data_IF_830805609115
#
_entry.id   IF_830805609115
#
_cell.length_a   1.000
_cell.length_b   1.000
_cell.length_c   1.000
_cell.angle_alpha   90.00
_cell.angle_beta   90.00
_cell.angle_gamma   90.00
#
_symmetry.space_group_name_H-M   'P 1'
#
loop_
_entity.id
_entity.type
_entity.pdbx_description
1 polymer ?
#
# COMPACT_ATOMS: atom_id res chain seq x y z
N UNK A 1 46.77 2.35 11.91
CA UNK A 1 45.71 1.06 11.89
C UNK A 1 45.95 0.22 11.05
N UNK A 2 45.99 -1.10 11.83
CA UNK A 2 46.35 -2.07 10.71
C UNK A 2 44.87 -3.45 10.93
N UNK A 3 44.69 -4.00 9.89
CA UNK A 3 44.23 -4.75 9.70
C UNK A 3 44.20 -5.96 9.18
N UNK A 4 44.84 -7.40 9.75
CA UNK A 4 44.97 -8.79 9.35
C UNK A 4 44.19 -9.27 8.43
N UNK A 5 43.93 -9.74 7.52
CA UNK A 5 42.96 -10.81 6.71
C UNK A 5 43.17 -12.43 6.83
N UNK A 6 42.38 -13.11 7.39
CA UNK A 6 42.57 -14.51 6.41
C UNK A 6 42.68 -14.76 5.06
N UNK A 7 42.15 -13.80 4.14
CA UNK A 7 42.21 -13.90 2.95
C UNK A 7 42.29 -12.56 2.34
N UNK A 8 42.48 -12.26 0.95
CA UNK A 8 41.61 -10.77 0.17
C UNK A 8 40.27 -10.26 0.88
N UNK A 9 40.82 -8.84 1.47
CA UNK A 9 39.44 -8.49 2.21
C UNK A 9 38.26 -8.54 1.02
N UNK A 10 37.96 -8.17 0.22
CA UNK A 10 37.07 -8.32 -0.60
C UNK A 10 36.60 -9.52 -1.07
N UNK A 11 37.40 -11.03 -0.40
CA UNK A 11 36.47 -12.01 -1.73
C UNK A 11 35.65 -12.50 -0.12
N UNK A 12 34.92 -13.39 -0.96
CA UNK A 12 33.41 -13.85 0.04
C UNK A 12 34.05 -14.72 1.36
N UNK A 13 33.74 -14.60 2.26
CA UNK A 13 33.92 -14.95 3.90
C UNK A 13 35.14 -14.43 4.27
N UNK A 14 36.22 -13.22 3.67
CA UNK A 14 37.09 -12.90 4.79
C UNK A 14 36.39 -12.45 6.27
N UNK A 15 37.73 -12.18 6.71
CA UNK A 15 37.72 -12.21 8.37
C UNK A 15 38.83 -11.12 8.23
N UNK A 16 38.21 -10.46 9.51
CA UNK A 16 39.68 -9.37 10.26
C UNK A 16 39.93 -10.99 11.03
N UNK A 17 41.24 -10.81 11.40
CA UNK A 17 41.95 -12.20 12.22
C UNK A 17 42.25 -11.01 13.11
N UNK A 18 43.15 -10.19 12.91
CA UNK A 18 43.43 -8.78 13.82
C UNK A 18 43.56 -7.53 13.33
N UNK A 19 43.19 -6.95 14.45
CA UNK A 19 42.88 -5.46 14.36
C UNK A 19 43.31 -4.56 14.99
N UNK A 20 44.18 -3.56 15.05
CA UNK A 20 45.02 -2.94 15.80
C UNK A 20 44.66 -1.14 15.47
N UNK A 21 44.27 -0.72 16.53
CA UNK A 21 44.08 1.01 16.64
C UNK A 21 44.84 1.57 17.46
N UNK A 22 45.64 2.04 17.09
CA UNK A 22 47.03 2.92 17.30
C UNK A 22 47.81 1.55 18.20
N UNK A 23 48.21 1.13 17.82
CA UNK A 23 49.16 -0.12 18.24
C UNK A 23 48.33 -1.27 19.17
N UNK A 24 46.93 -0.94 19.90
CA UNK A 24 46.29 -1.35 20.52
C UNK A 24 45.25 -2.38 19.85
N UNK A 25 45.61 -4.27 20.19
CA UNK A 25 44.71 -5.30 19.35
C UNK A 25 43.24 -4.71 20.06
N UNK A 26 42.01 -4.58 19.09
CA UNK A 26 41.12 -4.77 19.17
C UNK A 26 40.01 -5.98 19.66
N UNK A 27 40.73 -6.80 19.05
CA UNK A 27 40.15 -8.39 18.85
C UNK A 27 40.42 -8.99 19.72
N UNK A 28 40.05 -9.49 20.56
CA UNK A 28 39.88 -10.39 21.71
C UNK A 28 40.44 -11.77 20.72
N UNK A 29 41.76 -12.28 21.13
CA UNK A 29 41.65 -13.45 21.04
C UNK A 29 40.98 -14.39 21.82
N UNK A 30 39.95 -15.15 20.67
CA UNK A 30 39.49 -16.47 21.47
C UNK A 30 40.25 -17.50 21.71
N UNK A 31 41.00 -17.72 22.98
CA UNK A 31 41.74 -18.39 23.69
C UNK A 31 41.11 -19.99 23.07
N UNK A 32 41.51 -20.55 21.60
CA UNK A 32 41.41 -21.86 21.94
C UNK A 32 42.73 -22.57 22.25
N UNK A 33 42.68 -22.75 23.18
CA UNK A 33 43.20 -24.12 23.99
C UNK A 33 43.90 -25.58 22.96
N UNK A 34 45.14 -25.04 22.66
CA UNK A 34 45.69 -25.55 22.88
C UNK A 34 47.27 -26.10 21.53
N UNK A 35 48.39 -25.73 22.21
CA UNK A 35 49.52 -26.72 22.50
C UNK A 35 50.52 -25.97 20.99
N UNK A 36 51.45 -25.85 21.94
CA UNK A 36 53.00 -25.87 21.30
C UNK A 36 53.72 -24.94 20.10
N UNK A 37 54.60 -24.14 20.67
CA UNK A 37 55.82 -23.97 20.40
C UNK A 37 56.38 -23.13 18.88
N UNK A 38 56.79 -22.19 18.95
CA UNK A 38 57.19 -21.59 17.96
C UNK A 38 57.17 -19.70 18.23
N UNK A 39 57.67 -19.16 18.39
CA UNK A 39 57.69 -17.66 19.37
C UNK A 39 58.32 -16.75 18.08
N UNK A 40 57.81 -16.03 17.91
CA UNK A 40 58.53 -14.32 17.47
C UNK A 40 59.01 -14.13 18.18
N UNK A 41 60.09 -12.54 17.74
CA UNK A 41 60.55 -11.90 18.55
C UNK A 41 60.57 -11.66 19.86
N UNK A 42 58.89 -11.56 20.28
CA UNK A 42 58.10 -11.12 21.46
C UNK A 42 57.56 -12.51 22.20
N UNK A 43 58.04 -13.90 21.69
CA UNK A 43 58.02 -15.46 22.14
C UNK A 43 56.27 -15.58 21.48
N UNK A 44 55.99 -15.46 20.69
CA UNK A 44 54.68 -15.53 19.76
C UNK A 44 55.28 -17.17 18.65
N UNK A 45 54.68 -18.09 18.65
CA UNK A 45 54.28 -18.54 17.29
C UNK A 45 54.17 -17.92 16.26
N UNK A 46 54.63 -18.09 14.72
CA UNK A 46 54.17 -17.64 13.58
C UNK A 46 52.51 -18.45 13.38
N UNK A 47 51.16 -17.83 13.19
CA UNK A 47 50.13 -17.98 13.09
C UNK A 47 50.48 -19.36 12.03
N UNK A 48 50.22 -20.35 12.45
CA UNK A 48 50.00 -21.22 11.07
C UNK A 48 48.95 -21.29 10.35
N UNK A 49 48.63 -21.14 9.01
CA UNK A 49 47.84 -20.71 8.58
C UNK A 49 46.35 -21.10 8.86
N UNK A 50 45.60 -20.31 9.44
CA UNK A 50 44.19 -20.31 9.61
C UNK A 50 43.56 -21.36 8.90
N UNK A 51 43.02 -22.59 9.52
CA UNK A 51 42.43 -23.63 8.79
C UNK A 51 41.60 -23.61 7.95
N UNK A 52 41.38 -24.22 6.93
CA UNK A 52 40.40 -23.20 5.97
C UNK A 52 38.91 -23.63 6.32
N UNK A 53 38.51 -22.64 6.43
CA UNK A 53 37.05 -22.12 7.60
C UNK A 53 36.08 -23.22 7.33
N UNK A 54 36.04 -23.65 7.54
CA UNK A 54 34.45 -24.91 7.88
C UNK A 54 33.43 -23.87 7.55
N UNK A 55 33.19 -23.56 6.48
CA UNK A 55 31.86 -22.86 6.19
C UNK A 55 30.62 -23.99 6.26
N UNK A 56 30.64 -25.00 7.06
CA UNK A 56 29.37 -25.58 7.32
C UNK A 56 28.96 -25.03 8.36
N UNK A 57 29.37 -25.07 9.36
CA UNK A 57 29.24 -24.17 10.85
C UNK A 57 28.39 -22.70 10.73
N UNK A 58 29.27 -21.93 9.60
CA UNK A 58 28.57 -20.78 9.63
C UNK A 58 27.45 -20.88 8.53
N UNK A 59 27.24 -21.57 7.75
CA UNK A 59 26.22 -21.80 7.14
C UNK A 59 25.16 -22.65 7.78
N UNK A 60 25.42 -23.56 8.95
CA UNK A 60 24.29 -24.23 9.50
C UNK A 60 23.55 -22.55 10.48
N UNK A 61 25.11 -21.95 11.00
CA UNK A 61 24.68 -20.57 11.74
C UNK A 61 23.34 -19.55 10.83
N UNK A 62 23.95 -19.44 9.62
CA UNK A 62 23.06 -18.39 8.76
C UNK A 62 21.79 -19.02 8.42
N UNK A 63 21.83 -20.78 8.33
CA UNK A 63 20.51 -20.77 7.47
C UNK A 63 19.30 -21.14 8.93
N UNK A 64 19.64 -21.42 10.12
CA UNK A 64 18.95 -21.46 10.91
C UNK A 64 18.85 -19.81 11.38
N UNK A 65 19.41 -18.79 11.58
CA UNK A 65 19.02 -17.70 11.34
C UNK A 65 18.00 -17.24 10.84
N UNK A 66 18.10 -17.66 9.61
CA UNK A 66 17.52 -16.93 8.25
C UNK A 66 15.93 -18.01 8.57
N UNK A 67 15.85 -19.00 8.62
CA UNK A 67 15.06 -19.63 9.27
C UNK A 67 14.05 -19.00 10.19
N UNK A 68 14.98 -19.00 11.42
CA UNK A 68 13.53 -18.37 12.61
C UNK A 68 13.71 -17.20 12.22
N UNK A 69 13.67 -15.97 11.13
CA UNK A 69 13.27 -15.14 10.75
C UNK A 69 12.49 -15.02 9.64
N UNK A 70 12.52 -16.64 8.90
CA UNK A 70 11.29 -16.51 7.76
C UNK A 70 10.28 -17.24 8.91
N UNK A 71 10.28 -17.65 10.20
CA UNK A 71 8.95 -18.00 10.91
C UNK A 71 8.61 -16.84 12.29
N UNK A 72 9.58 -16.08 12.19
CA UNK A 72 9.04 -15.46 13.17
C UNK A 72 8.50 -14.13 12.38
N UNK A 73 8.71 -13.90 11.26
CA UNK A 73 8.37 -12.96 9.66
C UNK A 73 6.93 -13.52 9.63
N UNK A 74 6.50 -14.64 9.77
CA UNK A 74 4.90 -15.10 9.65
C UNK A 74 4.29 -14.92 11.08
N UNK A 75 4.17 -13.64 11.06
CA UNK A 75 2.79 -13.55 11.91
C UNK A 75 2.08 -14.65 12.21
N UNK A 76 1.97 -14.72 13.91
CA UNK A 76 0.91 -15.46 14.50
C UNK A 76 -0.60 -14.98 13.85
N UNK A 77 -0.85 -15.33 12.36
CA UNK A 77 -1.84 -15.19 11.79
C UNK A 77 -2.52 -16.57 12.39
N UNK A 78 -4.20 -15.98 13.25
CA UNK A 78 -4.57 -16.97 13.83
C UNK A 78 -4.85 -18.13 12.85
N UNK A 79 -4.56 -19.49 13.06
CA UNK A 79 -4.83 -20.38 11.65
C UNK A 79 -5.94 -19.70 10.86
N UNK A 80 -6.26 -20.22 9.58
CA UNK A 80 -7.27 -19.23 9.33
C UNK A 80 -8.56 -20.15 9.41
N UNK A 81 -9.60 -20.14 9.81
CA UNK A 81 -10.76 -21.21 9.70
C UNK A 81 -11.00 -22.00 7.96
N UNK A 82 -9.57 -22.46 8.36
CA UNK A 82 -9.34 -23.05 6.62
C UNK A 82 -10.86 -24.24 6.37
N UNK A 83 -11.59 -23.18 5.77
CA UNK A 83 -13.05 -24.45 4.92
C UNK A 83 -14.13 -24.73 6.04
N UNK A 84 -14.23 -23.90 6.63
CA UNK A 84 -15.16 -23.97 7.19
C UNK A 84 -16.51 -23.28 6.44
N UNK A 85 -17.23 -23.99 5.76
CA UNK A 85 -18.34 -23.81 4.81
C UNK A 85 -19.48 -22.63 5.49
N UNK A 86 -19.41 -22.99 6.87
CA UNK A 86 -20.25 -22.15 8.09
C UNK A 86 -19.66 -21.98 9.01
N UNK A 87 -19.62 -20.50 9.63
CA UNK A 87 -18.95 -20.13 10.96
C UNK A 87 -20.28 -19.48 11.67
N UNK A 88 -20.25 -19.91 12.85
CA UNK A 88 -21.31 -18.88 13.57
C UNK A 88 -20.26 -18.07 14.47
N UNK A 89 -20.60 -16.38 14.58
CA UNK A 89 -19.82 -15.84 15.66
C UNK A 89 -21.05 -15.30 16.84
N UNK A 90 -20.21 -15.72 17.92
CA UNK A 90 -21.48 -15.68 19.22
C UNK A 90 -21.05 -14.53 19.93
N UNK A 91 -21.65 -13.86 21.05
CA UNK A 91 -21.47 -12.93 21.83
C UNK A 91 -20.86 -11.63 20.84
N UNK A 92 -21.43 -10.98 19.95
CA UNK A 92 -21.29 -10.20 19.59
C UNK A 92 -21.75 -8.82 20.14
N UNK A 93 -21.25 -7.77 20.64
CA UNK A 93 -21.88 -6.53 21.18
C UNK A 93 -22.14 -5.51 20.03
N UNK A 94 -21.50 -5.57 18.24
CA UNK A 94 -22.23 -4.45 17.82
C UNK A 94 -22.16 -5.37 16.29
N UNK A 95 -22.81 -4.75 15.60
CA UNK A 95 -22.43 -4.85 14.40
C UNK A 95 -22.83 -3.49 13.13
N UNK A 96 -21.53 -3.13 12.63
CA UNK A 96 -21.68 -2.02 11.24
C UNK A 96 -22.10 -2.78 9.97
N UNK A 97 -23.01 -2.70 9.56
CA UNK A 97 -23.08 -2.81 7.83
C UNK A 97 -23.36 -1.92 7.18
N UNK A 98 -23.11 -1.96 6.33
CA UNK A 98 -23.58 -0.92 5.22
C UNK A 98 -24.81 -1.33 4.31
N UNK A 99 -25.44 0.44 4.75
CA UNK A 99 -26.91 -0.13 3.92
C UNK A 99 -27.11 0.73 3.10
N UNK A 100 -26.93 1.10 1.77
CA UNK A 100 -27.92 2.16 0.95
C UNK A 100 -26.90 3.27 0.95
N UNK A 101 -25.46 3.09 1.08
CA UNK A 101 -23.95 3.66 0.94
C UNK A 101 -24.12 4.35 2.50
N UNK A 102 -25.04 4.20 3.57
CA UNK A 102 -24.79 4.40 4.65
C UNK A 102 -23.97 3.41 5.47
N UNK A 103 -23.69 3.51 6.74
CA UNK A 103 -23.69 3.14 7.99
C UNK A 103 -24.53 2.84 8.98
N UNK A 104 -25.06 1.61 9.05
CA UNK A 104 -26.17 1.10 10.04
C UNK A 104 -25.62 0.22 11.14
N UNK A 105 -25.60 0.93 12.17
CA UNK A 105 -25.18 0.02 14.00
C UNK A 105 -26.31 -0.68 14.33
N UNK A 106 -26.16 -1.76 14.24
CA UNK A 106 -27.00 -2.77 15.29
C UNK A 106 -25.92 -2.84 16.27
N UNK A 107 -26.79 -2.50 17.80
CA UNK A 107 -25.99 -3.04 19.10
C UNK A 107 -27.05 -4.04 19.25
N UNK A 108 -26.25 -5.50 20.15
CA UNK A 108 -26.44 -6.38 20.20
C UNK A 108 -25.95 -6.83 21.49
N UNK A 109 -26.65 -7.34 22.74
CA UNK A 109 -26.49 -7.55 24.11
C UNK A 109 -25.38 -8.47 23.82
N UNK A 110 -25.87 -9.58 23.18
CA UNK A 110 -25.07 -11.31 23.26
C UNK A 110 -25.15 -11.77 21.72
N UNK A 111 -25.39 -10.66 21.03
CA UNK A 111 -25.53 -11.31 19.56
C UNK A 111 -25.31 -12.49 19.06
N UNK A 112 -25.52 -12.91 18.02
CA UNK A 112 -24.64 -14.47 17.52
C UNK A 112 -25.28 -13.81 15.30
N UNK A 113 -23.86 -14.46 15.06
CA UNK A 113 -24.10 -13.95 13.51
C UNK A 113 -23.90 -15.33 12.44
N UNK A 114 -24.72 -15.77 11.98
CA UNK A 114 -24.20 -16.83 11.20
C UNK A 114 -23.94 -16.78 9.96
N UNK A 115 -22.59 -17.03 9.32
CA UNK A 115 -22.28 -16.68 8.13
C UNK A 115 -22.17 -18.44 7.61
N UNK A 116 -22.58 -18.41 6.13
CA UNK A 116 -22.80 -20.10 5.26
C UNK A 116 -22.42 -19.85 3.67
N UNK A 117 -21.88 -20.49 2.92
CA UNK A 117 -21.29 -20.13 1.87
C UNK A 117 -21.05 -18.35 1.41
N UNK A 118 -20.18 -18.26 1.75
CA UNK A 118 -20.12 -16.72 1.61
C UNK A 118 -21.20 -15.71 2.02
N UNK A 119 -22.42 -15.87 2.94
CA UNK A 119 -23.04 -14.91 3.08
C UNK A 119 -23.80 -15.36 4.26
N UNK A 120 -23.68 -13.97 5.26
CA UNK A 120 -24.77 -13.96 6.30
C UNK A 120 -25.73 -14.74 6.53
N UNK A 121 -26.58 -15.54 6.71
CA UNK A 121 -27.54 -16.01 6.83
C UNK A 121 -28.36 -15.86 7.97
N UNK A 122 -28.11 -15.22 8.98
CA UNK A 122 -28.88 -14.75 10.43
C UNK A 122 -28.02 -13.93 11.21
N UNK A 123 -29.21 -12.72 11.33
CA UNK A 123 -28.22 -11.79 12.66
C UNK A 123 -29.19 -12.08 13.72
N UNK A 124 -28.77 -12.40 14.91
CA UNK A 124 -29.64 -12.49 16.28
C UNK A 124 -29.63 -12.05 16.94
N UNK A 125 -29.95 -10.57 17.95
CA UNK A 125 -29.76 -9.86 19.01
C UNK A 125 -29.79 -11.13 20.57
N UNK A 126 -29.70 -12.20 20.22
CA UNK A 126 -29.46 -13.14 21.34
C UNK A 126 -29.11 -14.48 20.18
N UNK A 127 -28.76 -15.18 21.34
CA UNK A 127 -27.77 -16.29 20.66
C UNK A 127 -29.00 -17.50 20.28
N UNK A 128 -30.47 -17.27 20.91
CA UNK A 128 -31.08 -18.13 20.61
C UNK A 128 -32.01 -18.16 19.14
N UNK A 129 -31.77 -16.47 18.94
CA UNK A 129 -32.73 -16.17 17.65
C UNK A 129 -32.10 -16.96 16.48
N UNK A 130 -31.11 -17.16 16.07
CA UNK A 130 -30.36 -17.68 15.10
C UNK A 130 -30.03 -19.76 15.15
N UNK A 131 -30.63 -19.84 16.55
CA UNK A 131 -30.25 -20.99 16.84
C UNK A 131 -30.84 -22.14 15.46
N UNK A 132 -32.42 -21.78 14.97
CA UNK A 132 -32.95 -22.82 13.74
C UNK A 132 -31.43 -22.79 12.58
N UNK A 133 -31.20 -21.71 12.05
CA UNK A 133 -29.77 -21.42 11.39
C UNK A 133 -28.45 -22.26 11.46
N UNK A 134 -28.10 -22.35 12.41
CA UNK A 134 -26.89 -22.96 12.36
C UNK A 134 -26.83 -24.50 12.24
N UNK A 135 -25.80 -24.32 11.09
CA UNK A 135 -25.24 -25.85 10.33
C UNK A 135 -25.13 -27.06 11.40
N UNK A 136 -24.86 -28.24 11.70
CA UNK A 136 -24.98 -29.11 12.06
C UNK A 136 -23.24 -28.97 12.95
N UNK A 137 -22.11 -28.75 11.39
CA UNK A 137 -21.02 -28.60 11.81
C UNK A 137 -20.30 -27.22 11.21
N UNK A 138 -21.08 -26.27 11.78
CA UNK A 138 -20.77 -24.84 12.03
C UNK A 138 -19.66 -24.51 13.05
N UNK A 139 -18.39 -23.76 12.63
CA UNK A 139 -17.15 -23.53 13.11
C UNK A 139 -17.92 -22.56 14.29
N UNK A 140 -17.51 -22.50 15.62
CA UNK A 140 -18.46 -21.37 16.49
C UNK A 140 -16.89 -20.88 17.19
N UNK A 141 -17.14 -19.79 17.15
CA UNK A 141 -16.13 -18.32 17.46
C UNK A 141 -16.99 -17.61 18.48
N UNK A 142 -16.16 -17.44 19.73
CA UNK A 142 -16.67 -16.66 20.58
C UNK A 142 -15.64 -14.97 20.42
N UNK A 143 -16.41 -13.92 20.26
CA UNK A 143 -16.04 -12.68 20.05
C UNK A 143 -16.30 -11.86 21.54
N UNK A 144 -16.20 -13.07 22.32
CA UNK A 144 -16.13 -11.89 23.92
C UNK A 144 -16.09 -10.08 24.14
N UNK A 145 -18.03 -10.39 23.80
CA UNK A 145 -18.19 -8.87 23.03
C UNK A 145 -17.53 -8.14 22.00
N UNK A 146 -16.79 -8.34 21.27
CA UNK A 146 -15.91 -7.90 19.53
C UNK A 146 -17.07 -7.37 19.08
N UNK A 147 -16.90 -6.64 18.31
CA UNK A 147 -17.43 -5.74 17.08
C UNK A 147 -17.41 -6.29 15.99
N UNK A 148 -18.12 -6.70 14.96
CA UNK A 148 -18.10 -6.86 13.74
C UNK A 148 -17.77 -5.57 12.88
N UNK A 149 -17.34 -5.07 11.85
CA UNK A 149 -16.90 -4.63 11.05
C UNK A 149 -17.18 -5.04 9.36
N UNK A 150 -17.53 -4.44 8.61
CA UNK A 150 -17.44 -4.48 7.07
C UNK A 150 -15.71 -4.60 6.87
N UNK A 151 -15.52 -5.90 6.04
CA UNK A 151 -14.34 -5.53 5.56
C UNK A 151 -13.34 -4.57 4.65
N UNK A 152 -12.61 -3.89 5.28
CA UNK A 152 -12.05 -2.82 4.59
C UNK A 152 -11.53 -3.16 2.76
N UNK A 153 -11.18 -1.74 2.44
CA UNK A 153 -11.03 -1.75 0.65
C UNK A 153 -9.81 -1.11 1.13
N UNK A 154 -7.84 -1.29 0.73
CA UNK A 154 -7.14 -0.11 0.57
C UNK A 154 -7.17 -0.01 -0.79
N UNK A 155 -7.02 1.26 -0.92
CA UNK A 155 -6.85 2.06 -2.82
C UNK A 155 -5.67 2.87 -2.38
N UNK A 156 -4.86 3.00 -3.56
CA UNK A 156 -3.99 3.86 -3.94
C UNK A 156 -2.68 3.89 -3.88
N UNK A 157 -1.82 2.32 -3.66
CA UNK A 157 -0.54 2.25 -3.66
C UNK A 157 -0.39 1.48 -5.02
N UNK A 158 0.65 0.50 -4.65
CA UNK A 158 1.11 -0.87 -5.80
C UNK A 158 0.79 -2.11 -5.12
N UNK A 159 -0.33 -2.29 -3.84
CA UNK A 159 -0.44 -2.92 -3.47
C UNK A 159 -1.11 -4.59 -4.17
N UNK A 160 -0.35 -5.25 -3.96
CA UNK A 160 -0.56 -6.85 -5.23
C UNK A 160 0.77 -6.41 -6.30
N UNK A 161 0.69 -5.25 -6.48
CA UNK A 161 2.07 -5.38 -7.83
C UNK A 161 3.06 -4.96 -7.36
N UNK A 162 3.45 -4.94 -6.16
CA UNK A 162 5.20 -4.85 -5.72
C UNK A 162 4.72 -4.82 -4.24
N UNK A 163 5.72 -6.03 -3.67
CA UNK A 163 5.98 -5.88 -2.37
C UNK A 163 7.45 -4.80 -1.70
N UNK A 164 8.25 -4.90 -2.41
CA UNK A 164 9.54 -4.35 -2.22
C UNK A 164 9.60 -3.23 -3.46
N UNK A 165 9.61 -2.03 -3.78
CA UNK A 165 9.86 -1.23 -4.67
C UNK A 165 11.03 -0.72 -5.44
N UNK A 166 11.83 -1.23 -4.76
CA UNK A 166 13.02 -1.64 -5.16
C UNK A 166 14.14 -2.59 -5.82
N UNK A 167 13.08 -3.24 -5.48
CA UNK A 167 14.18 -4.95 -5.75
C UNK A 167 13.10 -5.45 -7.15
N UNK A 168 13.21 -5.76 -8.67
CA UNK A 168 13.10 -6.03 -9.68
C UNK A 168 12.42 -7.68 -9.28
N UNK A 169 12.73 -8.30 -8.47
CA UNK A 169 12.08 -9.84 -8.37
C UNK A 169 10.69 -9.75 -7.87
N UNK A 170 10.59 -8.96 -6.42
CA UNK A 170 9.74 -8.42 -5.83
C UNK A 170 8.46 -7.64 -6.19
N UNK A 171 8.94 -6.83 -7.81
CA UNK A 171 7.63 -6.35 -8.79
C UNK A 171 7.57 -7.03 -9.60
N UNK A 172 6.64 -7.31 -9.81
CA UNK A 172 5.46 -7.29 -11.32
C UNK A 172 5.76 -6.24 -12.32
N UNK A 173 6.52 -5.26 -12.17
CA UNK A 173 6.63 -3.93 -13.13
C UNK A 173 5.35 -3.02 -12.83
N UNK A 174 5.62 -2.24 -11.68
CA UNK A 174 5.16 -1.48 -11.73
C UNK A 174 5.29 0.19 -12.16
N UNK A 175 6.51 0.04 -12.68
CA UNK A 175 6.92 1.10 -14.48
C UNK A 175 6.75 1.02 -15.22
N UNK A 176 5.53 1.18 -15.74
CA UNK A 176 4.64 1.70 -17.23
C UNK A 176 5.15 2.44 -17.91
N UNK A 177 6.15 3.34 -17.60
CA UNK A 177 6.67 4.31 -18.43
C UNK A 177 7.87 4.16 -18.78
N UNK A 178 8.81 3.40 -18.71
CA UNK A 178 10.40 3.07 -19.36
C UNK A 178 9.80 2.44 -20.89
N UNK A 179 8.30 2.28 -20.70
CA UNK A 179 8.33 1.27 -22.43
C UNK A 179 7.49 2.35 -22.91
N UNK A 180 7.24 3.27 -22.49
CA UNK A 180 5.86 4.34 -22.80
C UNK A 180 7.10 5.63 -23.60
N UNK A 181 8.33 5.56 -22.72
CA UNK A 181 8.95 6.96 -23.57
C UNK A 181 9.88 6.70 -24.54
N UNK A 182 10.63 5.64 -24.22
CA UNK A 182 11.81 5.18 -25.01
C UNK A 182 10.92 3.91 -26.26
N UNK A 183 9.68 3.30 -26.36
CA UNK A 183 9.74 2.48 -27.51
C UNK A 183 8.58 3.26 -28.39
N UNK A 184 8.37 3.51 -29.81
CA UNK A 184 7.68 3.23 -30.78
C UNK A 184 6.53 4.28 -29.87
N UNK A 185 5.91 5.40 -30.98
CA UNK A 185 4.65 6.42 -30.97
C UNK A 185 3.40 5.36 -31.05
N UNK A 186 3.69 4.07 -31.64
CA UNK A 186 2.82 3.03 -31.53
C UNK A 186 1.92 2.28 -30.12
N UNK A 187 3.04 2.22 -29.15
CA UNK A 187 3.05 2.03 -27.89
C UNK A 187 2.31 2.96 -26.89
N UNK A 188 2.37 4.12 -27.13
CA UNK A 188 1.63 5.26 -26.30
C UNK A 188 0.30 4.67 -26.70
N UNK A 189 -0.23 4.23 -27.18
CA UNK A 189 -1.43 3.57 -27.33
C UNK A 189 -2.14 2.42 -26.35
N UNK A 190 -1.08 1.81 -25.84
CA UNK A 190 -0.76 0.90 -24.84
C UNK A 190 -1.80 1.49 -23.19
N UNK A 191 -2.74 0.77 -23.04
CA UNK A 191 -3.32 1.38 -21.76
C UNK A 191 -2.99 -0.07 -20.85
N UNK A 192 -1.94 -0.39 -19.56
CA UNK A 192 -1.62 -1.16 -19.00
C UNK A 192 -2.75 -1.69 -18.25
N UNK A 193 -3.35 -2.61 -17.79
CA UNK A 193 -4.38 -3.23 -16.55
C UNK A 193 -3.57 -3.44 -15.54
N UNK A 194 -3.80 -3.50 -14.31
CA UNK A 194 -3.13 -3.97 -12.94
C UNK A 194 -3.64 -5.62 -12.76
N UNK A 195 -4.78 -6.02 -13.00
CA UNK A 195 -5.09 -7.49 -13.57
C UNK A 195 -4.19 -8.49 -14.11
N UNK A 196 -3.39 -7.73 -14.84
CA UNK A 196 -2.22 -9.00 -15.48
C UNK A 196 -0.63 -8.79 -14.77
N UNK A 197 -1.14 -7.37 -13.59
CA UNK A 197 0.42 -8.01 -12.97
C UNK A 197 -0.07 -8.05 -11.11
N UNK A 198 -0.98 -8.67 -11.08
CA UNK A 198 -1.46 -8.71 -9.66
C UNK A 198 -0.14 -10.01 -9.04
N UNK A 199 0.02 -9.61 -8.19
CA UNK A 199 0.91 -10.99 -6.98
C UNK A 199 0.03 -11.01 -5.41
N UNK A 200 -0.18 -12.33 -4.97
CA UNK A 200 -0.61 -12.85 -3.73
C UNK A 200 0.21 -13.67 -3.22
N UNK A 201 1.30 -13.27 -2.89
CA UNK A 201 2.42 -13.58 -2.27
C UNK A 201 3.29 -12.65 -1.24
N UNK A 202 2.56 -11.48 -1.91
CA UNK A 202 3.76 -9.96 -1.15
C UNK A 202 3.08 -10.55 0.46
N UNK A 203 4.18 -9.92 1.36
CA UNK A 203 4.37 -10.20 3.05
C UNK A 203 3.38 -8.53 3.38
N UNK A 204 3.25 -7.68 2.48
CA UNK A 204 2.21 -6.22 2.44
C UNK A 204 0.93 -6.65 2.26
N UNK A 205 0.93 -7.60 1.22
CA UNK A 205 -0.67 -8.40 1.01
C UNK A 205 -1.28 -9.13 2.40
N UNK A 206 -0.27 -9.98 2.82
CA UNK A 206 -0.39 -10.57 4.04
C UNK A 206 -1.10 -10.00 5.24
N UNK A 207 -0.23 -9.14 5.28
CA UNK A 207 -0.27 -8.18 6.73
C UNK A 207 -1.82 -7.18 6.65
N UNK A 208 -2.06 -6.67 5.41
CA UNK A 208 -3.35 -5.83 5.10
C UNK A 208 -4.69 -6.72 5.07
N UNK A 209 -4.29 -8.36 5.05
CA UNK A 209 -5.58 -9.50 5.14
C UNK A 209 -5.64 -9.55 6.57
N UNK A 210 -4.24 -9.85 6.97
CA UNK A 210 -4.82 -10.08 8.52
C UNK A 210 -5.00 -8.84 9.47
N UNK A 211 -4.87 -7.58 8.75
CA UNK A 211 -5.26 -6.47 9.89
C UNK A 211 -7.06 -5.83 9.30
N UNK A 212 -7.56 -7.19 8.62
CA UNK A 212 -8.91 -6.46 8.11
C UNK A 212 -9.34 -5.97 6.75
N UNK A 213 -8.13 -5.94 6.05
CA UNK A 213 -8.33 -5.19 4.55
C UNK A 213 -8.78 -6.35 3.34
N UNK A 214 -9.93 -6.62 3.48
CA UNK A 214 -10.06 -7.86 2.85
C UNK A 214 -9.93 -7.67 1.39
N UNK A 215 -10.42 -6.65 0.82
CA UNK A 215 -10.08 -6.40 -0.85
C UNK A 215 -9.06 -5.09 -0.99
N UNK A 216 -8.50 -5.06 -2.31
CA UNK A 216 -7.63 -4.19 -2.65
C UNK A 216 -8.28 -3.56 -3.98
N UNK A 217 -8.13 -2.05 -4.27
CA UNK A 217 -7.72 -1.57 -5.37
C UNK A 217 -6.75 -0.95 -6.19
N UNK A 218 -5.72 -1.20 -6.86
CA UNK A 218 -4.65 -1.06 -6.80
C UNK A 218 -4.51 -0.61 -8.41
N UNK A 219 -3.70 0.20 -9.44
CA UNK A 219 -3.46 1.03 -10.20
C UNK A 219 -2.33 0.47 -10.84
N UNK A 220 -1.51 0.37 -11.29
CA UNK A 220 -0.08 0.78 -12.09
C UNK A 220 0.68 2.00 -11.22
N UNK A 221 1.73 1.52 -11.34
CA UNK A 221 2.24 2.85 -11.19
C UNK A 221 2.41 4.18 -12.52
N UNK A 222 2.35 5.08 -12.09
CA UNK A 222 1.99 6.35 -13.05
C UNK A 222 3.42 7.35 -12.88
N UNK A 223 4.38 6.41 -13.91
CA UNK A 223 5.46 7.49 -13.81
C UNK A 223 5.38 8.65 -15.41
N UNK A 224 4.92 9.79 -15.39
CA UNK A 224 4.57 10.48 -16.61
C UNK A 224 3.07 10.76 -16.29
N UNK A 225 2.05 11.10 -17.25
CA UNK A 225 0.92 11.17 -17.32
C UNK A 225 -0.15 10.33 -17.14
N UNK A 226 0.24 9.57 -18.04
CA UNK A 226 -0.72 8.18 -17.96
C UNK A 226 -0.53 7.01 -17.35
N UNK A 227 -1.56 6.74 -16.13
CA UNK A 227 -1.08 5.36 -15.92
C UNK A 227 -1.93 4.45 -16.37
N UNK A 228 -2.69 3.54 -15.94
CA UNK A 228 -3.29 2.08 -16.72
C UNK A 228 -4.77 2.28 -16.12
N UNK A 229 -5.29 0.87 -16.11
CA UNK A 229 -6.60 0.54 -15.64
C UNK A 229 -6.67 -0.03 -14.37
N UNK A 230 -6.96 0.31 -13.16
CA UNK A 230 -7.14 -0.26 -11.70
C UNK A 230 -8.11 -1.88 -11.99
N UNK A 231 -7.27 -2.91 -10.92
CA UNK A 231 -8.26 -3.52 -10.66
C UNK A 231 -8.83 -4.11 -9.16
N UNK A 232 -10.02 -4.33 -8.48
CA UNK A 232 -10.12 -4.68 -7.64
C UNK A 232 -9.79 -6.14 -7.54
N UNK A 233 -9.37 -6.73 -6.35
CA UNK A 233 -8.70 -7.82 -6.07
C UNK A 233 -9.24 -8.29 -4.30
N UNK A 234 -8.93 -9.82 -4.27
CA UNK A 234 -9.28 -10.23 -2.48
C UNK A 234 -7.78 -10.08 -2.18
N UNK A 235 -7.85 -9.60 -1.17
CA UNK A 235 -6.33 -9.57 -0.60
C UNK A 235 -5.82 -11.16 0.27
N UNK A 236 -7.07 -11.85 0.03
CA UNK A 236 -6.79 -13.14 0.78
C UNK A 236 -6.56 -14.34 -0.06
N UNK A 237 -6.56 -13.94 -1.49
CA UNK A 237 -6.56 -15.02 -2.37
C UNK A 237 -5.05 -15.35 -2.93
N UNK A 238 -4.52 -16.83 -2.94
CA UNK A 238 -2.76 -16.84 -2.92
C UNK A 238 -3.00 -17.39 -5.06
N UNK A 239 -3.73 -17.29 -5.94
CA UNK A 239 -3.27 -16.62 -7.27
C UNK A 239 -4.90 -16.00 -7.95
N UNK A 240 -4.23 -15.58 -9.17
CA UNK A 240 -5.29 -14.79 -9.83
C UNK A 240 -6.24 -15.85 -10.28
N UNK A 241 -5.85 -17.26 -10.43
CA UNK A 241 -6.58 -18.47 -11.02
C UNK A 241 -7.56 -19.11 -9.39
N UNK A 242 -7.24 -18.53 -8.42
CA UNK A 242 -8.60 -18.91 -7.19
C UNK A 242 -10.14 -18.00 -7.48
N UNK A 243 -10.66 -18.76 -7.22
CA UNK A 243 -12.36 -18.15 -7.19
C UNK A 243 -12.26 -16.97 -7.07
N UNK A 244 -13.09 -16.23 -7.48
CA UNK A 244 -13.59 -14.60 -6.83
C UNK A 244 -11.91 -13.73 -6.01
N UNK A 245 -10.66 -14.56 -6.65
CA UNK A 245 -9.99 -13.63 -6.14
C UNK A 245 -9.69 -11.85 -7.10
N UNK A 246 -10.18 -11.88 -8.48
CA UNK A 246 -10.44 -10.82 -8.84
C UNK A 246 -12.00 -10.74 -8.83
N UNK A 247 -12.39 -9.21 -8.31
CA UNK A 247 -13.99 -9.03 -7.92
C UNK A 247 -14.26 -8.22 -9.12
N UNK A 248 -13.26 -7.27 -9.69
CA UNK A 248 -13.42 -6.18 -10.71
C UNK A 248 -12.02 -6.15 -11.66
N UNK A 249 -11.62 -6.74 -12.71
CA UNK A 249 -10.59 -6.12 -13.82
C UNK A 249 -10.20 -4.91 -14.21
N UNK A 250 -11.29 -3.99 -14.24
CA UNK A 250 -11.47 -3.03 -14.54
C UNK A 250 -12.14 -2.15 -14.13
N UNK A 251 -11.57 -1.33 -13.45
CA UNK A 251 -12.21 -0.10 -12.26
C UNK A 251 -12.59 0.96 -12.53
N UNK A 252 -11.41 1.65 -12.96
CA UNK A 252 -11.11 2.90 -13.37
C UNK A 252 -10.11 3.40 -13.87
N UNK A 253 -9.78 4.33 -15.16
CA UNK A 253 -8.72 4.69 -15.85
C UNK A 253 -7.88 6.02 -14.80
N UNK A 254 -6.55 5.46 -14.56
CA UNK A 254 -5.91 6.57 -14.08
C UNK A 254 -5.22 7.67 -14.66
N UNK A 255 -4.84 8.96 -14.45
CA UNK A 255 -4.17 10.15 -15.11
C UNK A 255 -3.57 10.53 -14.23
N UNK A 256 -2.41 11.17 -14.41
CA UNK A 256 -1.38 11.83 -12.76
C UNK A 256 -1.30 13.32 -14.01
N UNK A 257 -1.43 14.23 -12.67
CA UNK A 257 -1.07 15.96 -13.92
C UNK A 257 -0.31 16.02 -13.20
N UNK A 258 1.20 16.90 -13.16
CA UNK A 258 2.05 16.97 -12.52
C UNK A 258 3.18 18.71 -13.13
N UNK A 259 3.47 19.52 -12.22
CA UNK A 259 4.65 20.79 -12.68
C UNK A 259 5.55 19.29 -13.26
N UNK A 260 5.98 20.47 -14.95
CA UNK A 260 7.28 20.00 -15.64
C UNK A 260 8.45 20.02 -14.49
N UNK A 261 9.02 18.63 -14.04
CA UNK A 261 10.10 18.82 -12.91
C UNK A 261 11.31 18.99 -13.91
N UNK A 262 12.05 20.09 -12.86
CA UNK A 262 13.20 21.18 -13.39
C UNK A 262 14.26 19.86 -12.40
N UNK A 263 14.13 19.13 -11.88
CA UNK A 263 14.98 18.41 -11.89
C UNK A 263 16.13 17.35 -12.28
N UNK A 264 17.17 17.82 -12.95
CA UNK A 264 18.13 17.65 -13.46
C UNK A 264 18.70 16.17 -11.96
N UNK A 265 18.53 15.28 -12.44
CA UNK A 265 19.30 14.06 -11.24
C UNK A 265 20.75 14.62 -12.33
N UNK A 266 21.40 14.17 -11.17
CA UNK A 266 22.89 14.09 -11.37
C UNK A 266 23.32 12.88 -12.48
N UNK A 267 22.30 12.18 -12.63
CA UNK A 267 22.22 11.24 -13.70
C UNK A 267 21.84 11.12 -15.09
N UNK A 268 21.66 12.61 -15.17
CA UNK A 268 20.81 13.09 -16.36
C UNK A 268 19.08 12.00 -16.70
N UNK A 269 18.64 11.76 -16.21
CA UNK A 269 17.38 10.86 -16.15
C UNK A 269 16.66 12.11 -15.14
N UNK A 270 15.51 11.94 -15.65
CA UNK A 270 14.24 12.46 -15.47
C UNK A 270 13.22 12.12 -15.07
N UNK A 271 13.83 12.05 -13.59
CA UNK A 271 13.19 11.29 -12.78
C UNK A 271 11.24 11.15 -12.31
N UNK A 272 10.35 12.00 -13.13
CA UNK A 272 9.38 11.93 -12.50
C UNK A 272 8.41 12.00 -14.15
N UNK A 273 9.45 12.08 -15.84
CA UNK A 273 8.28 11.74 -16.50
C UNK A 273 7.72 12.84 -17.21
N UNK A 274 7.18 14.04 -16.36
CA UNK A 274 6.23 15.03 -16.54
C UNK A 274 7.16 16.03 -17.28
N UNK A 275 7.20 15.96 -18.52
CA UNK A 275 8.07 16.50 -19.70
C UNK A 275 6.78 18.20 -20.05
N UNK A 276 5.78 17.92 -19.68
CA UNK A 276 5.30 18.96 -20.91
C UNK A 276 4.49 19.55 -19.51
N UNK A 277 4.37 21.29 -20.33
CA UNK A 277 3.47 21.82 -19.14
C UNK A 277 1.94 21.36 -18.77
N UNK A 278 1.61 22.29 -17.85
CA UNK A 278 0.39 22.00 -17.14
C UNK A 278 -0.58 22.23 -18.47
N UNK A 279 -0.72 23.10 -19.22
CA UNK A 279 -1.18 24.10 -20.15
C UNK A 279 -1.38 22.32 -21.28
N UNK A 280 -0.86 22.06 -21.78
CA UNK A 280 0.33 20.66 -22.61
C UNK A 280 -0.72 19.70 -21.72
N UNK A 281 -0.39 19.16 -20.57
CA UNK A 281 -1.41 18.05 -20.04
C UNK A 281 -3.12 18.59 -20.47
N UNK A 282 -3.56 19.46 -19.76
CA UNK A 282 -5.02 19.30 -19.85
C UNK A 282 -5.50 19.59 -21.12
N UNK A 283 -4.80 20.11 -22.26
CA UNK A 283 -4.93 19.91 -23.69
C UNK A 283 -5.44 18.43 -24.08
N UNK A 284 -4.10 18.00 -23.49
CA UNK A 284 -4.12 16.38 -24.24
C UNK A 284 -4.98 15.58 -23.38
N UNK A 285 -5.42 15.99 -21.97
CA UNK A 285 -6.61 14.94 -21.33
C UNK A 285 -7.83 16.05 -22.11
N UNK A 286 -8.17 16.99 -22.47
CA UNK A 286 -9.71 17.42 -23.04
C UNK A 286 -9.15 16.45 -24.20
N UNK A 287 -8.40 16.91 -25.44
CA UNK A 287 -7.87 15.69 -26.73
C UNK A 287 -9.27 13.83 -26.34
N UNK A 288 -8.37 13.67 -25.19
CA UNK A 288 -8.47 12.21 -24.88
C UNK A 288 -10.16 12.09 -25.04
N UNK A 289 -11.01 12.69 -24.08
CA UNK A 289 -12.35 13.06 -23.37
C UNK A 289 -12.71 13.25 -24.82
N UNK A 290 -12.43 14.22 -25.63
CA UNK A 290 -13.21 14.84 -26.70
C UNK A 290 -13.25 13.62 -27.45
N UNK A 291 -12.68 13.20 -27.91
CA UNK A 291 -11.64 12.20 -29.30
C UNK A 291 -11.18 11.16 -29.15
N UNK A 292 -12.28 9.78 -28.16
CA UNK A 292 -11.29 9.26 -27.56
C UNK A 292 -10.59 7.86 -28.99
N UNK A 293 -9.49 7.36 -28.42
CA UNK A 293 -8.53 6.81 -29.41
C UNK A 293 -8.74 4.97 -29.32
N UNK A 294 -9.04 5.20 -27.44
CA UNK A 294 -8.68 3.49 -27.53
C UNK A 294 -10.38 3.06 -26.27
N UNK A 295 -10.55 1.81 -26.13
CA UNK A 295 -11.75 1.58 -25.68
C UNK A 295 -11.94 2.23 -24.14
N UNK A 296 -10.79 2.64 -23.40
CA UNK A 296 -10.94 3.04 -22.23
C UNK A 296 -11.43 3.77 -22.39
N UNK A 297 -10.78 5.25 -23.11
CA UNK A 297 -11.08 6.38 -23.10
C UNK A 297 -12.49 6.52 -23.49
N UNK A 298 -13.12 5.86 -24.29
CA UNK A 298 -14.82 5.76 -24.70
C UNK A 298 -15.59 5.52 -23.43
N UNK A 299 -14.89 5.05 -22.76
CA UNK A 299 -15.72 4.00 -21.10
C UNK A 299 -15.75 5.53 -20.76
N UNK A 300 -14.15 6.19 -20.30
CA UNK A 300 -14.14 7.28 -19.62
C UNK A 300 -15.02 8.37 -19.83
N UNK A 301 -14.99 8.69 -21.38
CA UNK A 301 -15.94 9.95 -21.80
C UNK A 301 -17.34 9.77 -22.04
N UNK A 302 -17.86 8.44 -21.78
CA UNK A 302 -19.73 8.02 -21.55
C UNK A 302 -19.68 7.85 -20.29
N UNK A 303 -18.74 8.20 -19.12
CA UNK A 303 -19.03 7.63 -17.78
C UNK A 303 -19.40 6.59 -17.08
N UNK A 304 -19.12 5.57 -17.79
CA UNK A 304 -18.87 4.64 -17.73
C UNK A 304 -18.17 3.53 -16.94
N UNK A 305 -16.69 4.50 -16.94
CA UNK A 305 -15.74 4.04 -16.29
C UNK A 305 -15.32 5.83 -15.19
N UNK A 306 -14.99 5.86 -13.91
CA UNK A 306 -14.12 6.48 -13.46
C UNK A 306 -13.18 7.11 -13.91
N UNK A 307 -12.79 8.40 -13.97
CA UNK A 307 -11.27 8.77 -14.48
C UNK A 307 -11.12 9.33 -13.30
N UNK A 308 -9.77 8.53 -12.59
CA UNK A 308 -9.21 8.92 -11.50
C UNK A 308 -8.17 10.22 -11.74
N UNK A 309 -7.86 11.17 -11.27
CA UNK A 309 -6.62 11.72 -11.43
C UNK A 309 -5.78 12.69 -10.39
N UNK A 310 -4.92 12.18 -10.10
CA UNK A 310 -3.75 12.74 -9.49
C UNK A 310 -3.11 13.93 -9.46
N UNK A 311 -3.48 14.67 -9.08
CA UNK A 311 -3.57 16.29 -9.26
C UNK A 311 -3.13 16.74 -7.42
N UNK A 312 -2.49 17.71 -7.46
CA UNK A 312 -2.25 18.43 -5.72
C UNK A 312 -2.15 19.91 -6.07
N UNK A 313 -2.71 20.96 -5.21
CA UNK A 313 -2.73 21.84 -5.12
C UNK A 313 -4.45 22.35 -5.98
N UNK A 314 -4.64 23.31 -5.26
CA UNK A 314 -6.17 24.38 -4.94
C UNK A 314 -5.85 24.57 -7.08
N UNK A 315 -4.91 25.33 -7.39
CA UNK A 315 -5.29 25.72 -8.77
C UNK A 315 -4.94 24.44 -9.63
N UNK A 316 -4.48 23.65 -9.87
CA UNK A 316 -4.83 22.60 -10.45
C UNK A 316 -6.13 21.74 -10.75
N UNK A 317 -6.45 21.55 -9.09
CA UNK A 317 -8.13 21.14 -9.51
C UNK A 317 -8.81 21.68 -9.77
N UNK A 318 -8.79 23.22 -9.41
CA UNK A 318 -10.08 24.44 -9.71
C UNK A 318 -9.84 24.10 -11.67
N UNK A 319 -8.69 23.66 -12.27
CA UNK A 319 -9.14 23.62 -13.97
C UNK A 319 -9.77 21.94 -13.76
N UNK A 320 -9.39 20.95 -13.26
CA UNK A 320 -10.20 20.08 -13.47
C UNK A 320 -11.56 20.19 -13.09
N UNK A 321 -11.90 21.29 -11.76
CA UNK A 321 -13.64 21.10 -12.03
C UNK A 321 -14.04 22.06 -13.25
N UNK A 322 -13.36 22.73 -13.99
CA UNK A 322 -13.63 23.34 -15.38
C UNK A 322 -13.95 22.36 -16.15
N UNK A 323 -12.86 21.28 -16.43
CA UNK A 323 -13.19 20.47 -17.04
C UNK A 323 -14.42 19.65 -16.73
N UNK A 324 -14.76 18.95 -15.49
CA UNK A 324 -15.78 18.06 -15.33
C UNK A 324 -16.92 19.40 -15.72
N UNK A 325 -17.06 20.74 -15.77
CA UNK A 325 -18.18 21.48 -16.14
C UNK A 325 -18.63 21.52 -17.72
N UNK A 326 -17.51 21.27 -18.24
CA UNK A 326 -16.82 21.07 -19.94
C UNK A 326 -17.68 19.54 -20.27
N UNK A 327 -17.44 18.94 -19.98
CA UNK A 327 -17.48 17.00 -19.66
C UNK A 327 -18.63 16.37 -18.64
N UNK A 328 -19.71 16.98 -18.38
CA UNK A 328 -20.78 16.69 -17.23
C UNK A 328 -21.00 15.29 -17.24
N UNK A 329 -20.53 14.26 -17.89
CA UNK A 329 -20.90 12.68 -18.05
C UNK A 329 -19.73 12.05 -17.58
N UNK A 330 -18.26 12.76 -17.55
CA UNK A 330 -17.28 11.89 -17.05
C UNK A 330 -17.43 12.04 -15.48
N UNK A 331 -17.17 11.01 -14.96
CA UNK A 331 -16.96 10.44 -13.50
C UNK A 331 -15.45 10.49 -12.81
N UNK A 332 -15.46 11.88 -12.95
CA UNK A 332 -14.03 12.59 -12.09
C UNK A 332 -13.92 12.55 -10.91
N UNK A 333 -12.88 11.75 -10.69
CA UNK A 333 -12.49 11.40 -8.94
C UNK A 333 -11.18 12.28 -8.92
N UNK A 334 -11.04 13.02 -7.58
CA UNK A 334 -9.48 13.66 -7.67
C UNK A 334 -8.73 12.91 -6.57
N UNK A 335 -7.50 12.76 -6.77
CA UNK A 335 -6.29 11.76 -5.66
C UNK A 335 -5.31 13.22 -6.05
N UNK A 336 -5.12 13.50 -4.57
CA UNK A 336 -4.35 14.32 -3.91
C UNK A 336 -4.20 14.19 -2.55
N UNK A 337 -3.14 14.33 -2.41
CA UNK A 337 -2.42 14.98 -1.06
C UNK A 337 -2.20 16.42 -0.81
N UNK A 338 -2.00 17.06 -2.10
CA UNK A 338 -2.31 18.85 -1.66
C UNK A 338 -3.60 19.65 -0.34
N UNK A 339 -3.16 20.59 -1.10
CA UNK A 339 -4.22 21.21 -0.59
C UNK A 339 -5.36 21.98 -1.00
N UNK A 340 -6.39 21.64 -1.06
CA UNK A 340 -7.52 21.27 -1.31
C UNK A 340 -8.89 22.60 -0.68
N UNK A 341 -8.64 22.77 0.19
CA UNK A 341 -9.60 23.21 1.36
C UNK A 341 -10.46 24.71 0.74
N UNK A 342 -9.18 25.42 -0.41
CA UNK A 342 -9.33 26.80 -0.86
C UNK A 342 -10.81 26.49 -2.26
N UNK A 343 -11.05 25.02 -2.37
CA UNK A 343 -11.70 24.73 -3.58
C UNK A 343 -12.89 23.50 -3.02
N UNK A 344 -13.45 23.51 -2.08
CA UNK A 344 -14.13 22.70 -1.09
C UNK A 344 -15.36 22.40 -1.57
N UNK A 345 -16.02 23.84 -1.93
CA UNK A 345 -17.39 24.55 -1.99
C UNK A 345 -17.30 23.74 -3.15
N UNK A 346 -16.18 24.00 -4.41
CA UNK A 346 -16.46 23.94 -5.85
C UNK A 346 -16.74 21.94 -6.15
N UNK A 347 -15.79 21.47 -5.38
CA UNK A 347 -15.53 20.16 -5.41
C UNK A 347 -17.47 19.28 -5.21
N UNK A 348 -17.54 19.80 -4.05
CA UNK A 348 -18.69 19.37 -3.32
C UNK A 348 -19.82 19.93 -4.48
N UNK A 349 -19.48 21.07 -5.14
CA UNK A 349 -20.89 21.68 -6.40
C UNK A 349 -20.99 20.74 -7.68
N UNK A 350 -19.88 20.80 -7.92
CA UNK A 350 -19.31 19.40 -8.71
C UNK A 350 -19.48 18.05 -9.00
N UNK A 351 -19.95 17.92 -7.26
CA UNK A 351 -20.18 16.33 -6.92
C UNK A 351 -18.69 15.66 -7.30
N UNK A 352 -17.66 16.03 -7.15
CA UNK A 352 -16.00 15.48 -7.70
C UNK A 352 -15.77 14.88 -6.12
N UNK A 353 -15.51 13.56 -6.08
CA UNK A 353 -15.37 12.90 -4.80
C UNK A 353 -13.66 12.60 -4.47
N UNK A 354 -13.18 13.30 -3.68
CA UNK A 354 -12.01 13.02 -3.37
C UNK A 354 -11.02 11.88 -2.45
N UNK A 355 -10.06 11.59 -3.33
CA UNK A 355 -9.26 10.39 -2.37
C UNK A 355 -7.78 11.05 -1.57
N UNK A 356 -7.67 10.65 -0.53
CA UNK A 356 -6.68 11.55 0.05
C UNK A 356 -6.18 10.70 1.19
N UNK A 357 -5.03 10.88 1.39
CA UNK A 357 -4.32 10.04 2.78
C UNK A 357 -4.48 10.62 3.57
N UNK A 358 -4.55 9.67 5.10
CA UNK A 358 -4.84 9.79 6.63
C UNK A 358 -3.56 10.99 6.36
N UNK A 359 -2.32 10.66 6.67
CA UNK A 359 -0.91 11.51 6.57
C UNK A 359 -0.50 11.41 5.54
N UNK A 360 0.20 12.94 5.97
CA UNK A 360 0.82 13.50 4.70
C UNK A 360 2.20 13.31 5.02
N UNK A 361 3.48 13.19 4.02
CA UNK A 361 4.92 13.65 4.02
C UNK A 361 4.92 14.77 3.32
N UNK A 362 5.16 15.61 3.72
CA UNK A 362 5.31 17.28 2.95
C UNK A 362 6.76 17.45 2.10
N UNK A 363 6.40 16.47 1.14
CA UNK A 363 7.61 16.38 0.20
C UNK A 363 7.62 17.63 -0.68
N UNK A 364 6.93 17.98 -1.35
CA UNK A 364 6.02 19.22 -2.38
C UNK A 364 5.67 20.37 -1.54
N UNK A 365 5.62 21.38 -2.70
CA UNK A 365 5.50 23.15 -1.84
C UNK A 365 4.03 22.55 -1.89
N UNK A 366 3.11 22.63 -2.32
CA UNK A 366 1.83 22.36 -2.49
C UNK A 366 1.13 21.21 -1.24
N UNK A 367 2.11 20.43 -0.90
CA UNK A 367 1.91 19.34 -0.10
C UNK A 367 1.78 20.45 1.57
N UNK A 368 2.71 21.22 1.20
CA UNK A 368 3.20 22.27 2.73
C UNK A 368 1.85 23.28 3.20
N UNK A 369 0.94 23.27 1.83
CA UNK A 369 -0.39 24.75 2.16
C UNK A 369 -1.26 23.24 2.80
N UNK A 370 -1.45 22.12 3.09
CA UNK A 370 -2.24 21.67 3.57
C UNK A 370 -2.67 21.66 5.00
N UNK A 371 -4.25 21.74 5.34
CA UNK A 371 -4.71 22.22 6.37
C UNK A 371 -3.87 20.78 7.84
N UNK A 372 -2.78 21.35 8.81
CA UNK A 372 -2.46 19.76 8.84
C UNK A 372 -3.09 19.66 10.57
N UNK A 373 -4.31 20.45 10.77
CA UNK A 373 -5.42 20.57 12.10
C UNK A 373 -4.02 20.65 13.25
N UNK A 374 -4.75 20.96 14.26
CA UNK A 374 -4.37 21.37 15.76
C UNK A 374 -2.82 20.75 16.00
N UNK A 375 -1.57 20.84 16.44
CA UNK A 375 -1.70 22.96 17.19
C UNK A 375 -1.28 23.52 15.63
N UNK A 376 -0.80 23.33 14.70
CA UNK A 376 -0.66 23.69 13.72
C UNK A 376 -1.62 24.64 12.91
N UNK A 377 -2.48 24.55 12.96
CA UNK A 377 -3.58 25.08 11.91
C UNK A 377 -4.92 24.29 12.52
N UNK A 378 -5.81 25.26 12.89
CA UNK A 378 -7.39 25.40 13.72
C UNK A 378 -7.74 23.93 13.15
N UNK A 379 -8.06 23.77 11.78
CA UNK A 379 -8.58 22.88 11.02
C UNK A 379 -8.01 21.82 10.07
N UNK A 380 -7.96 20.58 9.85
CA UNK A 380 -7.91 19.70 9.09
C UNK A 380 -8.43 20.24 7.50
N UNK A 381 -7.23 19.93 6.39
CA UNK A 381 -8.11 19.35 5.07
C UNK A 381 -9.10 18.64 5.07
N UNK A 382 -8.85 17.00 5.73
CA UNK A 382 -10.38 16.09 5.87
C UNK A 382 -11.39 16.78 6.43
N UNK A 383 -11.27 17.41 7.23
CA UNK A 383 -12.79 18.30 8.19
C UNK A 383 -13.14 19.86 7.05
N UNK A 384 -12.44 20.25 6.76
CA UNK A 384 -12.79 21.14 5.38
C UNK A 384 -13.51 20.55 4.24
N UNK A 385 -13.09 19.38 3.97
CA UNK A 385 -13.71 18.92 2.90
C UNK A 385 -14.84 18.40 2.84
N UNK A 386 -15.16 17.78 4.43
CA UNK A 386 -16.76 16.57 5.33
C UNK A 386 -17.40 18.37 5.65
N UNK A 387 -16.85 19.10 5.78
CA UNK A 387 -18.00 20.27 6.09
C UNK A 387 -18.72 20.89 4.61
N UNK A 388 -17.66 20.97 3.68
CA UNK A 388 -18.62 21.38 3.06
C UNK A 388 -19.46 19.80 1.77
N UNK A 389 -19.55 19.01 2.03
CA UNK A 389 -20.50 17.99 1.77
C UNK A 389 -19.45 16.81 0.78
N UNK A 390 -18.17 16.74 0.44
CA UNK A 390 -17.28 16.49 -0.11
C UNK A 390 -17.19 14.65 0.11
N UNK A 391 -17.35 14.11 -0.72
CA UNK A 391 -17.12 12.36 -0.73
C UNK A 391 -16.08 12.43 -0.54
N UNK A 392 -14.98 11.82 0.19
CA UNK A 392 -13.43 11.56 0.68
C UNK A 392 -13.61 10.59 1.20
N UNK A 393 -13.01 9.50 0.38
CA UNK A 393 -11.96 8.03 0.47
C UNK A 393 -10.66 8.37 1.14
N UNK A 394 -9.82 8.17 2.04
CA UNK A 394 -8.76 7.74 2.49
C UNK A 394 -8.20 6.65 1.65
N UNK A 395 -7.09 7.19 1.09
CA UNK A 395 -5.92 6.34 0.62
C UNK A 395 -5.05 5.82 0.97
N UNK A 396 -4.61 4.57 0.78
CA UNK A 396 -2.84 4.30 1.15
C UNK A 396 -1.83 5.41 0.49
N UNK A 397 -0.47 5.19 0.57
CA UNK A 397 0.53 5.61 -0.47
C UNK A 397 1.34 4.69 -0.84
N UNK A 398 2.04 3.88 0.35
CA UNK A 398 2.44 2.48 0.56
C UNK A 398 1.81 1.56 0.57
N UNK A 399 2.31 0.36 -0.14
CA UNK A 399 1.44 -0.91 0.16
C UNK A 399 1.73 -1.41 1.83
N UNK A 400 2.56 -1.29 2.86
CA UNK A 400 2.81 -1.41 3.99
C UNK A 400 1.93 -0.85 4.88
N UNK A 401 1.13 0.33 4.41
CA UNK A 401 0.42 1.16 5.19
C UNK A 401 -0.92 0.65 4.98
N UNK A 402 -1.48 -0.66 4.44
CA UNK A 402 -2.36 -0.81 4.31
C UNK A 402 -3.02 -1.66 5.79
N UNK A 403 -1.98 -2.83 6.50
CA UNK A 403 -2.16 -2.76 7.91
C UNK A 403 -2.56 -2.01 8.82
N UNK A 404 -2.53 -0.81 8.44
CA UNK A 404 -2.52 0.45 9.29
C UNK A 404 -4.13 0.84 8.85
N UNK A 405 -4.82 1.27 8.39
CA UNK A 405 -5.76 1.26 7.22
C UNK A 405 -6.83 1.91 8.19
N UNK A 406 -7.37 1.22 9.19
CA UNK A 406 -7.84 1.57 10.12
C UNK A 406 -8.19 2.63 11.11
N UNK A 407 -6.69 2.09 11.44
CA UNK A 407 -6.57 3.35 12.81
C UNK A 407 -5.99 4.80 11.85
N UNK A 408 -5.13 4.74 10.91
CA UNK A 408 -5.13 6.07 10.19
C UNK A 408 -6.54 6.63 9.69
N UNK A 409 -7.34 6.07 9.37
CA UNK A 409 -8.78 6.48 9.12
C UNK A 409 -9.54 7.25 10.19
N UNK A 410 -9.17 6.05 11.52
CA UNK A 410 -10.08 6.41 12.73
C UNK A 410 -9.02 7.85 13.55
N UNK A 411 -7.54 7.93 13.23
CA UNK A 411 -6.80 9.03 13.76
C UNK A 411 -7.68 10.21 12.81
N UNK A 412 -7.41 10.34 11.64
CA UNK A 412 -7.67 11.19 10.94
C UNK A 412 -9.33 11.67 10.94
N UNK A 413 -10.13 10.55 11.31
CA UNK A 413 -11.11 11.35 11.57
C UNK A 413 -11.71 11.71 12.97
N UNK A 414 -11.24 11.48 13.88
CA UNK A 414 -10.84 11.93 15.57
C UNK A 414 -10.45 13.70 15.15
N UNK A 415 -8.97 13.70 14.06
CA UNK A 415 -8.60 15.22 14.07
C UNK A 415 -9.11 15.87 13.11
N UNK A 416 -10.08 15.41 12.00
CA UNK A 416 -11.17 16.37 11.58
C UNK A 416 -12.05 16.75 12.38
N UNK A 417 -12.66 16.23 13.33
CA UNK A 417 -13.74 16.35 14.43
C UNK A 417 -13.41 17.33 15.69
N UNK A 418 -12.12 17.21 15.99
CA UNK A 418 -11.64 17.87 16.92
C UNK A 418 -11.54 19.91 16.63
N UNK A 419 -11.47 20.02 15.32
CA UNK A 419 -11.47 21.07 14.35
C UNK A 419 -12.79 21.97 14.83
N UNK A 420 -13.71 20.95 15.26
CA UNK A 420 -15.49 21.40 15.17
C UNK A 420 -15.68 21.99 16.89
N UNK A 421 -15.18 21.39 17.47
CA UNK A 421 -15.53 21.06 18.90
C UNK A 421 -14.74 22.77 19.82
N UNK A 422 -14.57 24.01 18.99
CA UNK A 422 -13.96 25.16 19.40
C UNK A 422 -14.76 26.23 19.27
#
# INVERSE_FOLDING_TARGET
DIVLWDRRPLQLGATPVIVYVDGVSQLSQRSSTDHESGADIHGRKPASAPPSADFSYDRMLVLNATDAIVQSATPPFPEPIAHASSVVLTNVSRIFQRKNRTIQTLDLARGSLVYEDGKVTCIGARPSDCATHVPAHAHQVDLHGGVILPGLTAYGSTLGLSDIPSETDASSGDDVSMLTHHLRPDLARLVPRAVDSLMFDGHALLRAHASGVTTAVSAPAVHGMFGGVSAHFDTGAHSVLDKLSVRASDVALHVSLAPPSSSFSSDGRDDTGHTASMATQLALLRSMISEPTTMEWRRVANGEWPLVVKADGHGTVAKLILLKRAFPQVRLVIDSAGALHGVAAQLAEANIPVLMPAKVWMYSWEQRHRLMGPPLTRDTELGVLLRHGVQVGIRIQEAWEAANLLWDTVWAAQEAHMGNAS
#
